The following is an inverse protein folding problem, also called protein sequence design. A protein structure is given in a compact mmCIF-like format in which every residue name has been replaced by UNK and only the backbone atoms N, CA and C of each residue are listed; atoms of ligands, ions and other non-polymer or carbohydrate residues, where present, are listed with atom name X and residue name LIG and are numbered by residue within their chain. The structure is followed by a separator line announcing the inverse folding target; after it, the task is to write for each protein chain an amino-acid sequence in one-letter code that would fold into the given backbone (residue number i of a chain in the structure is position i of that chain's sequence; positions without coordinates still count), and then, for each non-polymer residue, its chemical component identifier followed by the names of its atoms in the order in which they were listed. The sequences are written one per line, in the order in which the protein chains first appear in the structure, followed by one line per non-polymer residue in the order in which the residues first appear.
data_IF_683748621538
#
_entry.id   IF_683748621538
#
_cell.length_a   1.000
_cell.length_b   1.000
_cell.length_c   1.000
_cell.angle_alpha   90.00
_cell.angle_beta   90.00
_cell.angle_gamma   90.00
#
_symmetry.space_group_name_H-M   'P 1'
#
loop_
_entity.id
_entity.type
_entity.pdbx_description
1 polymer ?
#
# COMPACT_ATOMS: atom_id res chain seq x y z
N UNK A 1 6.51 5.98 -9.20
CA UNK A 1 7.71 6.56 -10.33
C UNK A 1 6.96 6.09 -11.16
N UNK A 2 6.63 5.05 -11.85
CA UNK A 2 6.12 4.85 -13.32
C UNK A 2 5.14 5.98 -13.97
N UNK A 3 4.05 6.29 -13.05
CA UNK A 3 2.89 7.11 -12.83
C UNK A 3 3.13 8.68 -13.17
N UNK A 4 4.38 9.10 -12.60
CA UNK A 4 5.38 10.26 -13.19
C UNK A 4 6.28 10.13 -13.82
N UNK A 5 6.85 9.08 -14.67
CA UNK A 5 7.26 9.25 -15.42
C UNK A 5 6.10 8.88 -16.72
N UNK A 6 5.53 7.82 -17.13
CA UNK A 6 4.79 8.62 -18.36
C UNK A 6 3.91 9.71 -17.93
N UNK A 7 4.02 10.66 -17.30
CA UNK A 7 3.38 11.94 -17.13
C UNK A 7 4.21 13.23 -17.70
N UNK A 8 5.32 13.07 -17.29
CA UNK A 8 6.56 14.03 -17.69
C UNK A 8 7.21 13.29 -19.17
N UNK A 9 7.63 12.30 -19.09
CA UNK A 9 8.59 11.79 -20.30
C UNK A 9 9.84 12.28 -20.07
N UNK A 10 10.82 12.48 -19.05
CA UNK A 10 11.95 12.43 -17.95
C UNK A 10 12.36 12.22 -16.88
N UNK A 11 13.23 12.06 -16.47
CA UNK A 11 14.20 11.22 -15.59
C UNK A 11 14.33 12.32 -14.04
N UNK A 12 14.13 13.70 -14.79
CA UNK A 12 14.67 14.92 -13.85
C UNK A 12 13.01 15.17 -13.05
N UNK A 13 12.49 15.69 -14.08
CA UNK A 13 11.34 16.14 -14.17
C UNK A 13 10.23 14.91 -12.80
N UNK A 14 10.37 13.43 -13.09
CA UNK A 14 10.15 12.04 -12.52
C UNK A 14 10.47 12.54 -11.23
N UNK A 15 12.15 12.91 -11.29
CA UNK A 15 12.45 12.77 -9.30
C UNK A 15 12.22 14.14 -9.06
N UNK A 16 11.70 15.11 -9.36
CA UNK A 16 10.99 16.38 -8.54
C UNK A 16 10.09 15.93 -8.26
N UNK A 17 9.19 15.49 -9.18
CA UNK A 17 7.58 15.05 -8.92
C UNK A 17 7.37 14.31 -7.71
N UNK A 18 8.44 13.17 -7.44
CA UNK A 18 8.47 12.12 -6.44
C UNK A 18 8.66 12.39 -5.06
N UNK A 19 9.86 13.69 -5.40
CA UNK A 19 10.63 14.37 -4.22
C UNK A 19 9.19 15.09 -3.49
N UNK A 20 8.37 15.34 -4.41
CA UNK A 20 7.26 16.82 -3.88
C UNK A 20 5.82 15.67 -3.13
N UNK A 21 5.92 14.58 -3.83
CA UNK A 21 5.07 13.49 -3.35
C UNK A 21 5.67 13.19 -1.76
N UNK A 22 6.44 12.61 -1.82
CA UNK A 22 7.40 12.04 -0.41
C UNK A 22 7.51 13.05 0.65
N UNK A 23 7.71 14.79 0.20
CA UNK A 23 7.45 14.99 1.47
C UNK A 23 6.48 16.06 1.94
N UNK A 24 5.14 15.16 1.12
CA UNK A 24 3.72 15.08 1.85
C UNK A 24 3.69 13.78 2.76
N UNK A 25 4.22 12.98 3.13
CA UNK A 25 4.33 11.39 3.80
C UNK A 25 4.60 11.94 4.93
N UNK A 26 3.37 11.93 6.12
CA UNK A 26 3.38 12.70 7.58
C UNK A 26 4.41 11.06 8.21
N UNK A 27 4.21 9.92 7.73
CA UNK A 27 4.94 9.08 8.33
C UNK A 27 5.59 7.78 7.33
N UNK A 28 6.30 7.65 7.42
CA UNK A 28 7.18 6.09 7.37
C UNK A 28 7.05 4.80 8.00
N UNK A 29 6.17 4.16 8.13
CA UNK A 29 5.81 3.29 8.47
C UNK A 29 6.62 1.92 8.48
N UNK A 30 6.75 0.84 8.88
CA UNK A 30 7.13 0.03 9.00
C UNK A 30 6.85 -1.31 7.36
N UNK A 31 5.60 -0.94 7.79
CA UNK A 31 4.41 -1.87 6.74
C UNK A 31 3.27 -1.63 6.49
N UNK A 32 2.47 -1.99 5.66
CA UNK A 32 1.24 -1.51 5.44
C UNK A 32 0.03 -1.60 6.39
N UNK A 33 0.15 -2.70 7.53
CA UNK A 33 -0.58 -2.43 8.22
C UNK A 33 -0.37 -1.66 9.32
N UNK A 34 0.85 -1.04 9.62
CA UNK A 34 1.42 -0.24 10.73
C UNK A 34 1.14 0.94 9.55
N UNK A 35 1.00 1.45 8.91
CA UNK A 35 0.24 2.45 8.20
C UNK A 35 -1.39 2.85 8.04
N UNK A 36 -2.13 1.70 7.95
CA UNK A 36 -3.47 1.30 8.16
C UNK A 36 -4.04 1.90 10.02
N UNK A 37 -2.65 1.52 11.01
CA UNK A 37 -2.79 1.44 12.30
C UNK A 37 -2.82 3.38 12.60
N UNK A 38 -2.02 3.62 12.00
CA UNK A 38 -1.10 5.54 11.85
C UNK A 38 -2.37 6.16 11.37
N UNK A 39 -3.20 5.59 10.13
CA UNK A 39 -4.41 6.36 9.34
C UNK A 39 -5.44 6.26 10.44
N UNK A 40 -5.81 5.16 10.60
CA UNK A 40 -7.04 4.52 11.08
C UNK A 40 -7.26 5.13 12.31
N UNK A 41 -6.54 3.98 13.67
CA UNK A 41 -6.28 4.61 15.04
C UNK A 41 -5.41 5.70 15.19
N UNK A 42 -4.56 5.96 14.36
CA UNK A 42 -3.86 7.66 15.58
C UNK A 42 -4.47 8.58 14.54
N UNK A 43 -5.20 8.86 13.74
CA UNK A 43 -6.13 9.63 12.78
C UNK A 43 -4.38 10.60 12.22
N UNK A 44 -3.66 10.00 11.60
CA UNK A 44 -2.44 10.93 11.04
C UNK A 44 -2.43 10.69 9.04
N UNK A 45 -2.50 12.10 8.59
CA UNK A 45 -2.85 12.15 7.31
C UNK A 45 -3.83 12.13 6.83
N UNK A 46 -4.22 12.32 5.77
CA UNK A 46 -5.42 12.63 4.93
C UNK A 46 -5.91 11.67 3.86
N UNK A 47 -4.66 11.06 3.24
CA UNK A 47 -5.06 9.30 2.31
C UNK A 47 -4.22 8.75 2.80
N UNK A 48 -4.75 7.33 2.98
CA UNK A 48 -3.69 5.97 3.18
C UNK A 48 -3.71 5.16 1.38
N UNK A 49 -2.65 5.35 0.93
CA UNK A 49 -2.55 4.56 -0.14
C UNK A 49 -2.24 3.06 0.09
N UNK A 50 -3.31 1.75 -0.25
CA UNK A 50 -3.06 0.65 0.33
C UNK A 50 -3.43 -0.04 -0.65
N UNK A 51 -3.15 -1.37 -0.65
CA UNK A 51 -3.90 -2.63 -1.24
C UNK A 51 -5.23 -2.59 -1.66
N UNK A 52 -6.06 -3.07 -2.70
CA UNK A 52 -7.56 -3.20 -2.91
C UNK A 52 -7.89 -4.27 -2.00
N UNK A 53 -6.89 -5.21 -1.51
CA UNK A 53 -7.29 -6.50 -0.92
C UNK A 53 -7.48 -6.25 1.25
N UNK A 54 -6.76 -4.88 1.21
CA UNK A 54 -6.75 -4.12 2.62
C UNK A 54 -7.79 -3.49 2.65
N UNK A 55 -8.27 -2.74 1.95
CA UNK A 55 -9.46 -1.66 1.82
C UNK A 55 -10.38 -2.39 2.03
N UNK A 56 -11.01 -3.45 1.69
CA UNK A 56 -12.31 -4.46 2.23
C UNK A 56 -12.50 -4.28 3.72
N UNK A 57 -11.06 -4.94 4.15
CA UNK A 57 -10.71 -5.00 5.71
C UNK A 57 -10.92 -4.08 6.89
N UNK A 58 -10.42 -3.00 6.12
CA UNK A 58 -10.74 -1.75 7.00
C UNK A 58 -12.13 -1.38 6.47
N UNK A 59 -13.02 -1.10 5.83
CA UNK A 59 -14.23 -1.24 5.14
C UNK A 59 -15.04 -2.14 6.68
N UNK A 60 -14.40 -3.35 6.55
CA UNK A 60 -15.37 -4.18 7.75
C UNK A 60 -15.28 -4.07 9.21
N UNK A 61 -13.76 -3.72 9.18
CA UNK A 61 -13.27 -3.18 10.99
C UNK A 61 -13.91 -2.08 11.59
N UNK A 62 -13.87 -1.16 10.62
CA UNK A 62 -13.65 0.49 11.04
C UNK A 62 -14.99 1.11 10.41
N UNK A 63 -16.36 0.51 10.09
CA UNK A 63 -17.03 1.41 9.30
C UNK A 63 -17.33 1.70 7.35
N UNK A 64 -18.19 1.68 6.72
CA UNK A 64 -18.03 2.18 5.92
C UNK A 64 -18.23 3.53 5.67
N UNK A 65 -19.02 4.30 6.69
CA UNK A 65 -18.99 5.63 6.67
C UNK A 65 -18.22 6.61 6.89
N UNK A 66 -17.41 6.11 7.52
CA UNK A 66 -15.83 6.78 7.85
C UNK A 66 -14.71 7.45 7.14
N UNK A 67 -14.71 6.20 5.85
CA UNK A 67 -13.80 6.39 4.88
C UNK A 67 -14.24 6.18 3.42
N UNK A 68 -13.77 7.39 2.21
CA UNK A 68 -13.91 6.70 1.25
C UNK A 68 -12.84 5.58 0.38
N UNK A 69 -13.24 4.74 -0.59
CA UNK A 69 -12.34 4.46 -1.38
C UNK A 69 -12.21 5.11 -2.59
N UNK A 70 -10.91 5.62 -3.04
CA UNK A 70 -10.70 6.04 -4.58
C UNK A 70 -9.57 5.23 -5.14
N UNK A 71 -10.34 5.06 -6.48
CA UNK A 71 -9.68 4.47 -7.02
C UNK A 71 -8.76 4.90 -8.38
N UNK A 72 -7.29 5.57 -8.41
CA UNK A 72 -7.20 6.34 -9.49
C UNK A 72 -7.43 5.84 -10.84
N UNK A 73 -7.02 6.89 -11.97
CA UNK A 73 -7.24 6.20 -13.28
C UNK A 73 -6.21 5.06 -13.68
N UNK A 74 -4.88 5.12 -12.98
CA UNK A 74 -3.81 4.94 -13.17
C UNK A 74 -3.08 4.03 -12.12
N UNK A 75 -3.11 2.92 -12.09
CA UNK A 75 -2.75 2.05 -10.50
C UNK A 75 -1.59 1.07 -11.28
N UNK A 76 -0.99 0.19 -10.13
CA UNK A 76 0.33 -0.34 -10.40
C UNK A 76 -0.25 -2.05 -9.88
N UNK A 77 -0.10 -2.58 -11.08
CA UNK A 77 -0.58 -4.60 -10.56
C UNK A 77 0.89 -5.01 -9.63
N UNK A 78 -0.13 -5.12 -8.23
CA UNK A 78 0.76 -5.76 -6.87
C UNK A 78 0.16 -7.18 -6.88
N UNK A 79 1.86 -8.13 -7.52
CA UNK A 79 1.81 -9.46 -7.76
C UNK A 79 2.10 -10.23 -6.32
N UNK A 80 1.77 -11.04 -5.48
CA UNK A 80 1.84 -11.57 -4.04
C UNK A 80 2.02 -13.19 -4.17
N UNK A 81 3.97 -13.18 -4.58
CA UNK A 81 4.30 -14.56 -5.10
C UNK A 81 4.53 -15.12 -3.65
N UNK A 82 4.29 -16.83 -3.71
CA UNK A 82 3.84 -17.53 -2.72
C UNK A 82 5.56 -18.48 -3.05
N UNK A 83 6.12 -19.28 -2.20
CA UNK A 83 6.95 -19.95 -2.00
C UNK A 83 6.70 -21.53 -1.49
N UNK A 84 7.12 -22.62 -2.08
CA UNK A 84 7.49 -23.80 -1.24
C UNK A 84 8.50 -23.65 -0.62
N UNK A 85 8.26 -24.06 0.94
CA UNK A 85 9.83 -24.27 1.70
C UNK A 85 9.63 -25.80 2.85
N UNK A 86 10.21 -26.80 1.95
CA UNK A 86 10.13 -28.19 2.18
C UNK A 86 10.65 -28.28 3.94
N UNK A 87 12.06 -27.51 4.32
CA UNK A 87 12.14 -27.57 5.80
C UNK A 87 10.59 -26.83 6.38
N UNK A 88 9.91 -26.42 6.56
CA UNK A 88 8.61 -25.78 6.83
C UNK A 88 7.54 -26.65 6.92
N UNK A 89 7.38 -27.22 6.03
CA UNK A 89 6.03 -27.84 5.31
C UNK A 89 6.38 -29.26 5.97
N UNK A 90 7.73 -30.23 6.30
CA UNK A 90 8.45 -31.08 6.88
C UNK A 90 8.31 -30.80 8.77
N UNK A 91 8.48 -29.72 9.60
CA UNK A 91 8.60 -29.33 10.33
C UNK A 91 6.87 -29.03 10.95
N UNK A 92 5.88 -28.40 10.06
CA UNK A 92 4.56 -28.18 10.88
C UNK A 92 3.52 -29.39 10.23
N UNK A 93 4.26 -30.62 9.42
CA UNK A 93 3.43 -31.63 9.04
C UNK A 93 2.43 -31.20 8.06
N UNK A 94 2.57 -30.37 7.08
CA UNK A 94 1.78 -29.74 6.41
C UNK A 94 1.87 -30.32 4.77
N UNK A 95 2.03 -31.11 4.69
CA UNK A 95 2.31 -31.65 3.33
C UNK A 95 0.78 -32.49 2.62
N UNK A 96 0.28 -31.22 1.98
CA UNK A 96 -0.81 -31.81 1.49
C UNK A 96 -1.14 -31.28 -0.08
#
# INVERSE_FOLDING_TARGET
WGAFEKAYGNEAQTRDAMTKLLKNVAVFDTGGRGATTSFIERGLGDVLISFESEVNNIRQQYGEDDYQVIVPPVDILAEFPVAWIDKNVQRNKTET
#
